data_IF_444729827480
#
_entry.id   IF_444729827480
#
_cell.length_a   1.000
_cell.length_b   1.000
_cell.length_c   1.000
_cell.angle_alpha   90.00
_cell.angle_beta   90.00
_cell.angle_gamma   90.00
#
_symmetry.space_group_name_H-M   'P 1'
#
loop_
_entity.id
_entity.type
_entity.pdbx_description
1 polymer ?
#
# COMPACT_ATOMS: atom_id res chain seq x y z
N UNK A 1 -15.13 -13.31 -6.07
CA UNK A 1 -14.78 -13.85 -5.13
C UNK A 1 -14.12 -12.88 -4.01
N UNK A 2 -13.56 -13.08 -3.26
CA UNK A 2 -13.18 -12.13 -2.02
C UNK A 2 -11.47 -12.63 -2.10
N UNK A 3 -10.60 -11.45 -2.57
CA UNK A 3 -9.04 -12.19 -2.27
C UNK A 3 -8.92 -12.95 -1.26
N UNK A 4 -8.18 -13.76 -0.88
CA UNK A 4 -7.47 -14.68 0.25
C UNK A 4 -6.23 -14.41 0.54
N UNK A 5 -5.81 -14.92 2.03
CA UNK A 5 -4.42 -14.48 2.19
C UNK A 5 -3.42 -15.45 1.60
N UNK A 6 -3.48 -16.86 1.07
CA UNK A 6 -2.75 -17.45 0.12
C UNK A 6 -2.64 -16.47 -0.88
N UNK A 7 -3.62 -16.14 -1.71
CA UNK A 7 -3.52 -15.50 -2.75
C UNK A 7 -2.57 -14.34 -2.84
N UNK A 8 -2.41 -13.40 -1.61
CA UNK A 8 -2.01 -12.15 -1.70
C UNK A 8 -0.38 -12.63 -1.48
N UNK A 9 0.20 -13.68 -0.26
CA UNK A 9 1.47 -14.21 -0.32
C UNK A 9 1.74 -14.92 -1.57
N UNK A 10 0.95 -15.85 -2.74
CA UNK A 10 1.58 -15.73 -4.30
C UNK A 10 1.73 -14.90 -4.50
N UNK A 11 0.75 -13.63 -4.85
CA UNK A 11 0.99 -12.63 -5.33
C UNK A 11 2.14 -11.35 -5.12
N UNK A 12 2.73 -11.68 -3.93
CA UNK A 12 3.83 -10.90 -3.50
C UNK A 12 4.94 -11.70 -3.39
N UNK A 13 4.94 -13.03 -3.67
CA UNK A 13 6.12 -13.38 -3.77
C UNK A 13 6.63 -13.96 -5.27
N UNK A 14 5.38 -13.94 -6.84
CA UNK A 14 5.89 -14.41 -7.61
C UNK A 14 6.23 -13.07 -8.57
N UNK A 15 5.56 -11.93 -8.15
CA UNK A 15 5.88 -10.08 -8.93
C UNK A 15 6.56 -10.01 -7.67
N UNK A 16 8.29 -9.69 -7.64
CA UNK A 16 8.88 -9.03 -6.35
C UNK A 16 8.92 -7.90 -6.59
N UNK A 17 8.43 -7.25 -5.44
CA UNK A 17 8.03 -5.93 -5.36
C UNK A 17 9.89 -5.49 -4.89
N UNK A 18 10.24 -6.18 -4.09
CA UNK A 18 11.72 -5.69 -3.19
C UNK A 18 12.07 -5.35 -4.64
N UNK A 19 13.24 -4.43 -4.12
CA UNK A 19 13.98 -3.50 -4.83
C UNK A 19 13.86 -3.06 -6.16
N UNK A 20 12.68 -2.49 -6.02
CA UNK A 20 12.19 -1.86 -7.05
C UNK A 20 11.91 -0.60 -6.98
N UNK A 21 12.17 0.33 -7.66
CA UNK A 21 11.85 1.85 -7.30
C UNK A 21 10.53 2.06 -7.78
N UNK A 22 10.01 3.09 -6.87
CA UNK A 22 8.68 3.74 -6.61
C UNK A 22 8.58 4.99 -7.73
N UNK A 23 9.11 5.29 -8.95
CA UNK A 23 9.25 6.10 -10.02
C UNK A 23 7.66 7.24 -10.44
N UNK A 24 6.17 6.60 -9.84
CA UNK A 24 5.07 7.29 -9.96
C UNK A 24 4.05 6.29 -9.39
N UNK A 25 2.98 7.40 -8.80
CA UNK A 25 2.18 6.99 -8.26
C UNK A 25 0.50 7.10 -8.81
N UNK A 26 -0.36 6.40 -9.30
CA UNK A 26 -1.62 6.99 -9.55
C UNK A 26 -2.82 6.24 -8.69
N UNK A 27 -3.59 7.32 -9.18
CA UNK A 27 -5.00 7.26 -7.80
C UNK A 27 -6.22 6.52 -8.97
N UNK A 28 -6.44 5.64 -9.82
CA UNK A 28 -7.60 5.82 -10.50
C UNK A 28 -8.98 6.26 -10.23
N UNK A 29 -9.32 5.58 -9.06
CA UNK A 29 -10.67 5.80 -8.11
C UNK A 29 -10.18 6.45 -7.07
N UNK A 30 -11.55 6.72 -6.59
CA UNK A 30 -11.66 6.85 -4.66
C UNK A 30 -10.79 5.30 -4.30
N UNK A 31 -11.19 4.12 -4.34
CA UNK A 31 -10.57 2.94 -3.97
C UNK A 31 -9.64 2.08 -4.50
N UNK A 32 -8.99 3.07 -5.15
CA UNK A 32 -7.62 2.15 -5.84
C UNK A 32 -6.54 3.15 -6.04
N UNK A 33 -5.08 2.27 -5.89
CA UNK A 33 -3.78 3.17 -6.10
C UNK A 33 -3.34 2.20 -7.02
N UNK A 34 -1.78 2.90 -7.64
CA UNK A 34 -1.36 2.03 -8.94
C UNK A 34 0.07 2.50 -8.68
N UNK A 35 0.92 1.38 -7.98
CA UNK A 35 2.60 1.88 -8.00
C UNK A 35 3.50 1.79 -9.31
N UNK A 36 3.98 2.21 -9.96
CA UNK A 36 4.50 2.31 -11.14
C UNK A 36 5.94 1.95 -10.11
N UNK A 37 6.19 1.05 -10.66
CA UNK A 37 7.84 0.04 -10.17
C UNK A 37 8.65 -0.31 -11.32
N UNK A 38 9.96 0.43 -10.85
CA UNK A 38 10.96 0.13 -11.77
C UNK A 38 12.11 -0.74 -10.88
N UNK A 39 12.24 -2.06 -11.64
CA UNK A 39 13.24 -2.50 -11.44
C UNK A 39 13.81 -3.87 -12.25
N UNK A 40 15.10 -4.02 -12.49
CA UNK A 40 15.79 -5.44 -13.09
C UNK A 40 15.63 -5.38 -14.24
N UNK A 41 15.54 -3.88 -14.87
CA UNK A 41 15.46 -3.32 -16.30
C UNK A 41 13.95 -2.98 -16.53
N UNK A 42 13.44 -3.27 -16.10
CA UNK A 42 11.72 -3.75 -16.36
C UNK A 42 10.48 -2.41 -15.86
N UNK A 43 9.68 -1.98 -16.36
CA UNK A 43 8.93 -1.21 -15.46
C UNK A 43 7.45 -2.32 -15.43
N UNK A 44 7.45 -2.16 -13.74
CA UNK A 44 6.28 -2.59 -13.44
C UNK A 44 4.74 -2.14 -13.15
N UNK A 45 3.55 -2.54 -12.94
CA UNK A 45 2.39 -1.62 -12.18
C UNK A 45 2.20 -2.41 -11.11
N UNK A 46 1.71 -2.22 -10.16
CA UNK A 46 0.83 -2.64 -9.11
C UNK A 46 -0.59 -2.18 -9.09
N UNK A 47 -1.40 -2.88 -9.08
CA UNK A 47 -3.04 -2.22 -8.85
C UNK A 47 -3.50 -2.85 -7.58
N UNK A 48 -3.37 -1.97 -6.48
CA UNK A 48 -4.33 -2.40 -5.44
C UNK A 48 -5.87 -1.60 -5.36
N UNK A 49 -6.57 -2.45 -4.79
CA UNK A 49 -8.07 -1.99 -4.89
C UNK A 49 -8.67 -2.47 -3.86
N UNK A 50 -9.18 -1.64 -3.01
CA UNK A 50 -10.39 -1.95 -1.57
C UNK A 50 -11.86 -1.69 -1.93
N UNK A 51 -12.27 -1.09 -3.56
CA UNK A 51 -13.51 -1.36 -3.58
C UNK A 51 -14.43 -2.51 -3.67
N UNK A 52 -16.21 -2.37 -3.38
CA UNK A 52 -16.53 -2.81 -3.15
C UNK A 52 -17.31 -4.15 -4.32
N UNK A 53 -16.91 -5.66 -3.80
CA UNK A 53 -16.72 -6.90 -5.21
C UNK A 53 -15.50 -6.69 -5.74
N UNK A 54 -14.71 -5.70 -5.49
CA UNK A 54 -13.25 -5.55 -6.85
C UNK A 54 -12.07 -5.60 -5.91
N UNK A 55 -12.26 -6.23 -4.40
CA UNK A 55 -11.11 -6.15 -4.00
C UNK A 55 -9.88 -6.96 -4.85
N UNK A 56 -8.85 -6.53 -5.14
CA UNK A 56 -7.71 -7.28 -5.27
C UNK A 56 -6.70 -6.65 -5.10
N UNK A 57 -5.35 -7.28 -5.02
CA UNK A 57 -3.45 -7.02 -5.32
C UNK A 57 -3.12 -7.67 -6.70
N UNK A 58 -3.00 -6.60 -7.78
CA UNK A 58 -1.80 -7.49 -9.14
C UNK A 58 -1.03 -6.92 -9.90
N UNK A 59 0.13 -7.37 -10.65
CA UNK A 59 0.38 -6.66 -11.76
C UNK A 59 -0.41 -6.41 -12.78
N UNK A 60 -0.30 -5.07 -13.19
CA UNK A 60 -1.12 -4.41 -14.84
C UNK A 60 -0.13 -4.70 -15.56
N UNK A 61 -0.37 -5.18 -16.98
CA UNK A 61 0.62 -5.40 -18.26
C UNK A 61 0.52 -4.29 -19.14
N UNK A 62 -0.70 -2.79 -18.38
CA UNK A 62 -0.82 -1.84 -18.92
C UNK A 62 -0.61 -0.18 -18.16
N UNK A 63 -0.39 0.77 -18.35
CA UNK A 63 -0.62 1.55 -17.48
C UNK A 63 -2.03 2.06 -17.34
N UNK A 64 -2.50 2.72 -15.63
CA UNK A 64 -3.25 2.95 -15.75
C UNK A 64 -3.59 4.33 -16.29
N UNK A 65 -5.17 4.93 -16.50
CA UNK A 65 -5.57 5.54 -17.25
C UNK A 65 -5.73 7.17 -16.23
N UNK A 66 -4.35 8.19 -16.93
CA UNK A 66 -4.69 9.24 -16.03
C UNK A 66 -6.10 9.78 -15.43
N UNK A 67 -5.69 10.15 -14.39
CA UNK A 67 -6.92 11.25 -13.87
C UNK A 67 -6.91 11.94 -13.94
N UNK A 68 -7.73 12.99 -14.78
CA UNK A 68 -8.10 14.47 -14.85
C UNK A 68 -7.71 15.27 -13.78
N UNK A 69 -7.90 15.08 -12.55
CA UNK A 69 -7.76 15.25 -11.68
C UNK A 69 -7.15 15.27 -10.46
N UNK A 70 -5.68 15.25 -9.57
CA UNK A 70 -4.98 14.43 -8.91
C UNK A 70 -5.88 14.13 -7.43
N UNK A 71 -5.67 13.18 -7.02
CA UNK A 71 -6.45 12.59 -5.56
C UNK A 71 -5.41 13.03 -4.31
N UNK A 72 -5.84 13.86 -3.40
CA UNK A 72 -4.89 14.32 -2.26
C UNK A 72 -4.65 13.11 -1.46
N UNK A 73 -4.70 11.79 -1.15
CA UNK A 73 -3.89 10.55 -0.70
C UNK A 73 -2.20 10.35 -1.98
N UNK A 74 -2.78 10.59 -3.48
CA UNK A 74 -2.09 10.24 -4.19
C UNK A 74 -0.76 11.39 -4.11
N UNK A 75 -1.38 12.45 -3.84
CA UNK A 75 -0.09 13.68 -4.03
C UNK A 75 0.19 13.37 -2.91
N UNK A 76 -0.18 12.96 -1.58
CA UNK A 76 0.54 12.74 -0.27
C UNK A 76 1.70 11.32 -0.37
N UNK A 77 1.38 10.56 -1.27
CA UNK A 77 2.36 9.33 -1.80
C UNK A 77 3.39 9.95 -2.27
N UNK A 78 2.91 10.97 -3.76
CA UNK A 78 3.94 11.46 -4.62
C UNK A 78 5.02 12.51 -3.92
N UNK A 79 5.08 13.10 -2.60
CA UNK A 79 5.44 14.06 -1.56
C UNK A 79 6.00 12.82 -0.84
N UNK A 80 6.03 11.95 -0.46
CA UNK A 80 6.49 11.13 0.65
C UNK A 80 7.02 9.65 0.13
N UNK A 81 6.71 9.08 -0.56
CA UNK A 81 7.18 7.94 -1.16
C UNK A 81 7.80 7.72 -2.76
N UNK A 82 7.64 8.90 -3.39
CA UNK A 82 8.14 8.70 -4.86
C UNK A 82 9.87 9.08 -4.75
N UNK A 83 10.19 8.31 -5.30
CA UNK A 83 12.08 7.53 -5.94
C UNK A 83 12.25 6.72 -5.00
N UNK A 84 11.44 6.40 -3.68
CA UNK A 84 11.59 5.61 -2.88
C UNK A 84 12.52 4.36 -3.40
N UNK A 85 12.81 3.12 -2.61
CA UNK A 85 13.13 2.20 -2.63
C UNK A 85 12.16 0.70 -1.89
N UNK A 86 11.40 -0.03 -2.74
CA UNK A 86 10.75 -0.92 -1.52
C UNK A 86 11.93 -1.96 -1.52
N UNK A 87 12.16 -2.11 0.29
CA UNK A 87 12.94 -2.54 0.88
C UNK A 87 12.42 -4.32 0.82
N UNK A 88 10.90 -4.48 1.62
CA UNK A 88 10.07 -5.95 1.58
C UNK A 88 9.04 -5.55 1.33
N UNK A 89 8.18 -6.89 1.27
CA UNK A 89 6.90 -6.52 0.97
C UNK A 89 6.30 -7.78 1.18
N UNK A 90 5.64 -7.54 2.58
CA UNK A 90 5.15 -9.30 2.82
C UNK A 90 3.57 -8.97 3.24
N UNK A 91 2.75 -10.71 3.72
CA UNK A 91 1.36 -10.42 4.46
C UNK A 91 1.85 -10.13 5.95
N UNK A 92 0.93 -9.58 6.72
CA UNK A 92 0.73 -9.87 8.17
C UNK A 92 0.01 -11.05 8.42
N UNK A 93 1.20 -11.76 9.31
CA UNK A 93 0.35 -13.10 9.82
C UNK A 93 -0.20 -13.75 8.31
N UNK A 94 -1.74 -13.96 8.93
CA UNK A 94 -2.64 -14.70 8.31
C UNK A 94 -4.02 -13.47 8.08
N UNK A 95 -3.45 -12.18 8.15
CA UNK A 95 -4.74 -11.46 7.81
C UNK A 95 -4.59 -11.27 6.24
N UNK A 96 -5.54 -9.98 5.42
CA UNK A 96 -5.53 -10.05 4.46
C UNK A 96 -4.86 -8.47 4.60
N UNK A 97 -3.88 -8.45 5.26
CA UNK A 97 -2.86 -7.08 5.19
C UNK A 97 -1.85 -7.44 4.39
N UNK A 98 -1.03 -6.86 3.57
CA UNK A 98 -0.17 -6.69 2.56
C UNK A 98 0.85 -5.03 3.43
N UNK A 99 2.23 -5.45 3.93
CA UNK A 99 3.01 -4.42 4.39
C UNK A 99 3.99 -3.95 3.00
N UNK A 100 4.09 -3.22 2.79
CA UNK A 100 5.19 -2.86 1.86
C UNK A 100 6.42 -1.52 2.74
N UNK A 101 7.50 -2.20 2.93
CA UNK A 101 8.77 -0.95 3.76
C UNK A 101 9.27 -0.42 2.36
N UNK A 102 9.40 0.84 2.71
CA UNK A 102 9.83 1.30 1.80
C UNK A 102 10.94 2.73 2.31
N UNK A 103 11.89 2.84 1.94
CA UNK A 103 12.91 3.81 2.31
C UNK A 103 13.14 4.65 1.27
N UNK A 104 13.39 6.20 1.47
CA UNK A 104 13.68 7.33 0.63
C UNK A 104 14.81 8.11 1.22
N UNK A 105 15.24 8.74 0.55
CA UNK A 105 15.97 9.54 0.70
C UNK A 105 15.37 11.10 1.03
N UNK A 106 15.24 11.78 2.24
CA UNK A 106 13.97 12.90 2.45
C UNK A 106 15.24 14.21 1.99
N UNK A 107 14.65 15.25 2.42
CA UNK A 107 15.61 16.90 1.87
C UNK A 107 16.36 17.01 2.20
N UNK A 108 16.63 16.56 3.63
CA UNK A 108 17.86 16.73 4.22
C UNK A 108 19.30 15.76 3.71
N UNK A 109 18.89 14.74 3.08
CA UNK A 109 19.60 13.93 2.60
C UNK A 109 20.03 12.57 3.27
N UNK A 110 19.00 12.37 4.05
CA UNK A 110 19.26 11.63 4.97
C UNK A 110 17.96 10.05 4.97
N UNK A 111 18.17 8.96 5.26
CA UNK A 111 16.90 8.37 4.77
C UNK A 111 15.82 8.18 5.64
N UNK A 112 14.62 7.99 4.88
CA UNK A 112 13.74 8.29 5.57
C UNK A 112 12.85 7.02 5.73
N UNK A 113 12.82 5.85 6.55
CA UNK A 113 11.73 4.92 6.50
C UNK A 113 10.48 5.09 6.57
N UNK A 114 9.39 4.59 5.77
CA UNK A 114 8.00 4.64 5.35
C UNK A 114 7.42 3.06 5.48
N UNK A 115 5.92 2.98 5.65
CA UNK A 115 5.20 1.88 5.28
C UNK A 115 4.15 2.04 4.82
N UNK A 116 3.77 1.57 3.89
CA UNK A 116 2.39 1.51 3.21
C UNK A 116 1.32 0.29 3.26
N UNK A 117 0.60 0.32 4.21
CA UNK A 117 -0.45 -1.13 4.29
C UNK A 117 -1.67 -0.83 3.53
N UNK A 118 -1.64 -1.98 3.02
CA UNK A 118 -2.89 -2.15 2.53
C UNK A 118 -3.84 -3.63 3.29
N UNK A 119 -5.19 -3.02 4.02
CA UNK A 119 -6.22 -3.35 4.16
C UNK A 119 -7.12 -4.00 2.81
N UNK A 120 -6.50 -5.20 2.90
CA UNK A 120 -7.46 -5.29 1.18
C UNK A 120 -9.03 -6.68 1.85
N UNK A 121 -9.71 -5.91 2.09
CA UNK A 121 -10.91 -6.26 2.88
C UNK A 121 -12.03 -5.78 2.17
N UNK A 122 -13.26 -6.31 1.55
CA UNK A 122 -14.00 -5.76 0.34
C UNK A 122 -14.91 -4.81 1.25
N UNK A 123 -15.10 -3.76 1.00
CA UNK A 123 -16.17 -2.60 1.74
C UNK A 123 -15.47 -2.30 3.17
N UNK A 124 -14.98 -2.98 3.88
CA UNK A 124 -14.22 -2.32 5.17
C UNK A 124 -12.65 -2.32 4.95
N UNK A 125 -11.42 -2.21 3.67
CA UNK A 125 -10.55 -2.31 3.25
C UNK A 125 -10.32 -0.67 3.24
N UNK A 126 -8.64 -0.44 3.40
CA UNK A 126 -8.07 0.72 3.80
C UNK A 126 -6.72 0.87 3.09
N UNK A 127 -6.05 1.82 2.74
CA UNK A 127 -4.43 1.93 2.43
C UNK A 127 -4.10 3.20 2.87
N UNK A 128 -3.10 2.83 4.12
CA UNK A 128 -2.66 4.02 4.49
C UNK A 128 -0.85 3.83 4.70
N UNK A 129 -0.33 5.19 4.23
CA UNK A 129 0.86 5.79 4.68
C UNK A 129 1.13 5.58 6.15
N UNK A 130 2.05 4.89 7.05
CA UNK A 130 2.82 5.29 7.81
C UNK A 130 3.98 5.45 8.01
N UNK A 131 4.08 6.19 9.17
CA UNK A 131 6.33 6.55 9.46
C UNK A 131 6.87 6.04 10.31
N UNK A 132 7.93 6.03 9.96
CA UNK A 132 8.96 4.83 11.20
C UNK A 132 8.34 4.99 12.48
N UNK A 133 7.82 5.92 13.16
CA UNK A 133 7.27 5.99 14.21
C UNK A 133 5.72 5.35 14.54
N UNK A 134 5.17 4.53 13.60
CA UNK A 134 3.69 4.36 13.36
C UNK A 134 2.82 5.87 13.63
N UNK A 135 2.83 6.34 12.83
CA UNK A 135 2.25 7.43 12.74
C UNK A 135 1.59 7.38 11.21
N UNK A 136 0.08 7.50 11.43
CA UNK A 136 -0.51 7.21 9.97
C UNK A 136 -0.01 9.14 9.39
N UNK A 137 0.36 9.03 7.95
CA UNK A 137 0.69 10.16 7.51
C UNK A 137 -0.35 10.79 6.36
N UNK A 138 -1.45 9.62 5.99
CA UNK A 138 -2.31 9.86 5.31
C UNK A 138 -3.45 8.36 4.92
N UNK A 139 -4.33 8.41 5.09
CA UNK A 139 -4.79 6.98 4.49
C UNK A 139 -5.80 7.29 2.75
N UNK A 140 -5.93 6.26 2.35
CA UNK A 140 -7.16 6.31 1.27
C UNK A 140 -8.40 6.86 1.63
N UNK A 141 -9.13 5.89 2.80
CA UNK A 141 -10.02 6.31 3.30
C UNK A 141 -9.97 6.95 4.54
N UNK A 142 -10.31 8.02 5.10
CA UNK A 142 -10.08 8.71 6.30
C UNK A 142 -11.53 8.27 7.57
N UNK A 143 -10.89 7.41 8.44
CA UNK A 143 -12.02 6.88 8.80
C UNK A 143 -11.46 7.14 10.54
N UNK A 144 -12.50 8.58 11.13
CA UNK A 144 -12.15 8.94 12.20
C UNK A 144 -12.62 7.91 13.17
N UNK A 145 -13.68 6.88 13.11
CA UNK A 145 -14.81 6.31 13.81
C UNK A 145 -13.24 4.75 14.33
N UNK A 146 -12.57 4.91 13.26
CA UNK A 146 -11.23 4.06 13.24
C UNK A 146 -10.00 4.09 13.69
N UNK A 147 -9.99 5.52 14.05
CA UNK A 147 -8.63 6.00 14.06
C UNK A 147 -7.60 6.30 12.79
N UNK A 148 -8.08 5.86 11.57
CA UNK A 148 -7.22 5.63 10.76
C UNK A 148 -7.41 7.19 9.83
N UNK A 149 -7.24 8.18 10.43
CA UNK A 149 -6.57 9.24 10.24
C UNK A 149 -5.14 10.09 10.21
N UNK A 150 -4.86 11.10 9.74
CA UNK A 150 -3.40 11.51 10.05
C UNK A 150 -2.95 12.49 10.88
N UNK A 151 -2.04 11.94 11.12
CA UNK A 151 -1.72 12.18 12.90
C UNK A 151 -1.55 11.20 14.19
N UNK A 152 -2.98 10.42 13.44
CA UNK A 152 -2.97 9.06 14.70
C UNK A 152 -2.13 8.19 14.72
N UNK A 153 -1.76 7.19 15.96
CA UNK A 153 -1.03 6.18 16.05
C UNK A 153 -2.19 5.15 15.14
N UNK A 154 -0.91 4.28 14.33
CA UNK A 154 -1.27 3.29 13.11
C UNK A 154 -1.53 2.22 14.54
N UNK A 155 -2.49 1.50 14.58
CA UNK A 155 -2.81 -0.09 15.50
C UNK A 155 -3.19 -1.14 14.56
N UNK A 156 -2.00 -2.38 14.25
CA UNK A 156 -2.32 -3.36 13.93
C UNK A 156 -3.33 -4.01 14.29
N UNK A 157 -4.60 -4.55 13.68
CA UNK A 157 -5.22 -5.28 14.26
C UNK A 157 -4.64 -6.55 14.63
N UNK A 158 -4.34 -6.67 16.44
CA UNK A 158 -4.46 -8.31 17.16
C UNK A 158 -4.82 -8.99 16.42
N UNK A 159 -3.82 -9.88 16.00
CA UNK A 159 -3.56 -11.39 15.60
C UNK A 159 -5.01 -11.85 16.42
N UNK A 160 -6.01 -12.57 16.26
CA UNK A 160 -7.18 -12.99 16.97
C UNK A 160 -6.25 -14.62 16.83
N UNK A 161 -5.36 -14.78 18.20
CA UNK A 161 -5.23 -15.70 18.55
C UNK A 161 -6.17 -16.88 18.59
N UNK A 162 -6.10 -18.10 17.73
CA UNK A 162 -6.90 -18.71 17.58
C UNK A 162 -7.06 -19.10 18.40
N UNK A 163 -6.76 -19.38 19.95
CA UNK A 163 -6.23 -20.51 20.51
C UNK A 163 -7.51 -19.97 21.51
N UNK A 164 -9.01 -20.14 21.00
CA UNK A 164 -10.00 -20.56 21.94
C UNK A 164 -10.18 -21.96 21.83
N UNK A 165 -9.89 -23.29 22.72
CA UNK A 165 -10.10 -24.35 22.94
C UNK A 165 -12.14 -24.25 23.38
#
# INVERSE_FOLDING_TARGET
MSLNCEEIDLILSEAPLVGTKIQNIYQPTYDSLILELFGKGTLTYYFFSIAQNACRLHPLSTPAPKNERPLRFMECLRSRIRGGTILYASQIGKDRIAKIDIIRTNEEGAPEQSYLYARLWSGAGNILLVSAEGIIIDALRRLPARNEVSGSTFILPQQLDSNKQ
#
